data_IF_104578962691
#
_entry.id   IF_104578962691
#
_cell.length_a   1.000
_cell.length_b   1.000
_cell.length_c   1.000
_cell.angle_alpha   90.00
_cell.angle_beta   90.00
_cell.angle_gamma   90.00
#
_symmetry.space_group_name_H-M   'P 1'
#
loop_
_entity.id
_entity.type
_entity.pdbx_description
1 polymer ?
#
# COMPACT_ATOMS: atom_id res chain seq x y z
N UNK A 1 21.22 6.91 17.35
CA UNK A 1 20.24 6.51 17.40
C UNK A 1 19.66 6.13 15.09
N UNK A 2 19.66 4.47 15.16
CA UNK A 2 19.49 4.31 13.64
C UNK A 2 18.06 4.49 13.12
N UNK A 3 18.00 5.36 11.69
CA UNK A 3 16.95 5.68 11.21
C UNK A 3 16.19 4.35 10.46
N UNK A 4 14.73 4.22 11.34
CA UNK A 4 14.46 2.87 11.17
C UNK A 4 13.50 3.20 9.91
N UNK A 5 14.24 2.70 9.23
CA UNK A 5 13.25 3.04 7.27
C UNK A 5 12.07 1.48 7.15
N UNK A 6 11.01 2.08 7.45
CA UNK A 6 9.98 1.34 7.32
C UNK A 6 9.48 0.85 5.64
N UNK A 7 9.01 -0.26 5.55
CA UNK A 7 8.81 -0.83 4.27
C UNK A 7 7.23 -0.43 4.34
N UNK A 8 6.61 0.48 2.89
CA UNK A 8 5.55 0.46 2.82
C UNK A 8 4.63 -0.65 1.88
N UNK A 9 3.60 -1.24 2.15
CA UNK A 9 2.97 -2.32 1.77
C UNK A 9 1.94 -1.49 1.22
N UNK A 10 1.13 -2.02 -0.36
CA UNK A 10 0.41 -2.02 -1.31
C UNK A 10 -0.49 -3.18 -0.58
N UNK A 11 -1.83 -2.83 -0.20
CA UNK A 11 -2.71 -3.95 -0.27
C UNK A 11 -3.83 -3.42 -1.18
N UNK A 12 -4.51 -4.50 -2.16
CA UNK A 12 -5.82 -4.22 -2.75
C UNK A 12 -6.67 -5.48 -2.65
N UNK A 13 -7.97 -5.11 -2.18
CA UNK A 13 -9.35 -6.05 -2.38
C UNK A 13 -10.03 -5.87 -3.32
N UNK A 14 -9.86 -5.84 -4.45
CA UNK A 14 -10.38 -5.54 -5.99
C UNK A 14 -12.51 -6.47 -5.84
N UNK A 15 -12.79 -7.10 -4.52
CA UNK A 15 -14.05 -7.68 -4.54
C UNK A 15 -14.89 -6.30 -4.20
N UNK A 16 -13.74 -5.80 -2.97
CA UNK A 16 -14.65 -5.00 -1.63
C UNK A 16 -13.94 -3.47 -2.07
N UNK A 17 -13.51 -3.05 -3.44
CA UNK A 17 -12.61 -2.12 -3.83
C UNK A 17 -12.01 -1.07 -3.00
N UNK A 18 -11.25 -2.29 -1.80
CA UNK A 18 -10.49 -1.32 -1.09
C UNK A 18 -9.23 -1.61 -1.44
N UNK A 19 -8.50 -0.10 -1.41
CA UNK A 19 -6.88 0.34 -1.84
C UNK A 19 -6.31 0.86 -0.28
N UNK A 20 -5.43 0.34 0.41
CA UNK A 20 -4.55 0.49 1.60
C UNK A 20 -3.18 0.67 0.95
N UNK A 21 -2.61 1.57 2.06
CA UNK A 21 -1.09 1.26 2.16
C UNK A 21 -0.82 1.37 3.91
N UNK A 22 -0.17 0.85 3.79
CA UNK A 22 0.64 0.44 5.42
C UNK A 22 2.31 0.21 5.91
N UNK A 23 2.42 0.55 6.69
CA UNK A 23 3.90 0.25 6.66
C UNK A 23 3.98 -1.44 7.66
N UNK A 24 5.61 -1.40 7.37
CA UNK A 24 5.88 -3.10 8.04
C UNK A 24 5.49 -2.97 9.51
N UNK A 25 4.66 -1.37 10.67
CA UNK A 25 4.73 -1.97 11.52
C UNK A 25 3.11 -1.62 11.96
N UNK A 26 2.65 -1.23 11.02
CA UNK A 26 1.37 -0.79 11.04
C UNK A 26 0.53 -2.25 10.74
N UNK A 27 1.37 -3.16 9.70
CA UNK A 27 0.69 -4.35 9.35
C UNK A 27 0.92 -5.86 10.45
N UNK A 28 1.94 -4.99 11.14
CA UNK A 28 1.94 -6.19 12.59
C UNK A 28 1.24 -5.76 13.74
N UNK A 29 1.01 -4.79 13.83
CA UNK A 29 0.55 -4.33 15.25
C UNK A 29 -1.08 -3.83 14.90
N UNK A 30 -1.54 -3.55 13.82
CA UNK A 30 -2.83 -3.10 13.53
C UNK A 30 -3.48 -4.53 12.53
N UNK A 31 -4.74 -3.96 12.79
CA UNK A 31 -5.98 -5.42 12.19
C UNK A 31 -5.75 -5.11 10.31
N UNK A 32 -4.29 -4.43 10.22
CA UNK A 32 -5.08 -4.27 8.67
C UNK A 32 -5.67 -5.26 7.62
N UNK A 33 -4.36 -6.42 7.94
CA UNK A 33 -4.72 -7.93 7.17
C UNK A 33 -6.64 -7.83 6.73
N UNK A 34 -6.83 -7.79 7.98
CA UNK A 34 -8.35 -8.12 8.81
C UNK A 34 -9.45 -7.35 7.83
N UNK A 35 -9.34 -6.02 8.12
CA UNK A 35 -9.78 -4.98 7.73
C UNK A 35 -9.95 -4.62 5.86
N UNK A 36 -8.63 -5.25 5.08
CA UNK A 36 -8.96 -5.17 3.36
C UNK A 36 -9.21 -6.60 3.54
N UNK A 37 -8.53 -7.44 4.05
CA UNK A 37 -9.38 -9.03 3.45
C UNK A 37 -10.18 -9.82 4.19
N UNK A 38 -10.46 -9.73 5.31
CA UNK A 38 -11.41 -10.16 6.20
C UNK A 38 -10.60 -11.80 6.92
N UNK A 39 -9.43 -11.67 6.80
CA UNK A 39 -8.53 -12.61 7.63
C UNK A 39 -7.47 -12.56 8.27
N UNK A 40 -7.13 -13.08 9.07
CA UNK A 40 -6.67 -12.78 10.49
C UNK A 40 -4.88 -12.21 10.01
N UNK A 41 -4.57 -13.32 8.99
CA UNK A 41 -2.62 -12.60 8.85
C UNK A 41 -2.47 -12.85 7.63
N UNK A 42 -1.44 -12.70 6.93
CA UNK A 42 -1.17 -12.33 5.82
C UNK A 42 -1.12 -14.37 5.15
N UNK A 43 -0.82 -14.90 6.07
CA UNK A 43 -0.62 -16.22 5.59
C UNK A 43 -1.64 -16.84 5.49
N UNK A 44 -2.91 -16.24 6.05
CA UNK A 44 -4.49 -16.83 5.22
C UNK A 44 -4.49 -16.58 3.97
N UNK A 45 -3.82 -15.63 3.14
CA UNK A 45 -4.43 -14.67 2.10
C UNK A 45 -4.22 -16.06 0.96
N UNK A 46 -3.13 -16.76 1.01
CA UNK A 46 -3.46 -18.08 -0.08
C UNK A 46 -4.53 -18.86 -0.05
N UNK A 47 -4.63 -19.23 1.06
CA UNK A 47 -6.43 -20.25 1.36
C UNK A 47 -7.64 -19.22 1.14
N UNK A 48 -7.15 -18.32 1.50
CA UNK A 48 -8.61 -16.47 1.14
C UNK A 48 -8.63 -16.77 -0.63
N UNK A 49 -7.16 -16.25 -1.58
CA UNK A 49 -7.14 -16.42 -2.78
C UNK A 49 -7.96 -17.73 -3.41
N UNK A 50 -7.85 -19.08 -2.91
CA UNK A 50 -8.02 -20.66 -3.75
C UNK A 50 -9.51 -20.80 -3.29
N UNK A 51 -10.10 -20.35 -2.10
CA UNK A 51 -11.18 -20.58 -1.69
C UNK A 51 -12.48 -19.78 -2.02
N UNK A 52 -12.28 -18.36 -2.12
CA UNK A 52 -13.07 -17.24 -2.22
C UNK A 52 -12.76 -16.62 -4.10
N UNK A 53 -14.40 -17.50 -4.59
CA UNK A 53 -14.42 -17.40 -5.91
C UNK A 53 -14.87 -15.62 -6.37
N UNK A 54 -15.55 -15.30 -5.33
CA UNK A 54 -16.15 -13.90 -5.95
C UNK A 54 -14.51 -12.91 -5.78
N UNK A 55 -13.90 -13.41 -5.10
CA UNK A 55 -13.03 -12.54 -4.67
C UNK A 55 -11.60 -12.59 -5.87
N UNK A 56 -11.53 -14.10 -6.57
CA UNK A 56 -10.70 -14.65 -7.54
C UNK A 56 -11.38 -13.81 -9.02
N UNK A 57 -12.27 -14.02 -9.08
CA UNK A 57 -13.01 -13.43 -10.30
C UNK A 57 -12.86 -11.94 -10.33
N UNK A 58 -12.73 -10.95 -9.16
CA UNK A 58 -12.76 -9.33 -8.69
C UNK A 58 -11.11 -9.42 -9.10
N UNK A 59 -10.09 -10.28 -8.57
CA UNK A 59 -8.48 -9.99 -9.02
C UNK A 59 -8.37 -10.56 -10.71
N UNK A 60 -9.28 -11.82 -11.28
CA UNK A 60 -9.36 -11.58 -12.22
C UNK A 60 -9.52 -10.81 -13.51
N UNK A 61 -10.47 -9.84 -13.26
CA UNK A 61 -11.14 -9.15 -14.18
C UNK A 61 -9.99 -7.92 -14.15
N UNK A 62 -9.87 -7.39 -13.20
CA UNK A 62 -8.94 -6.46 -13.05
C UNK A 62 -7.44 -6.18 -13.48
N UNK A 63 -7.09 -7.75 -13.10
CA UNK A 63 -5.98 -7.60 -14.10
C UNK A 63 -5.67 -8.40 -15.33
N UNK A 64 -7.29 -8.90 -15.71
CA UNK A 64 -7.26 -9.79 -16.94
C UNK A 64 -6.40 -10.84 -17.30
N UNK A 65 -6.33 -11.51 -16.17
CA UNK A 65 -5.72 -12.68 -15.60
C UNK A 65 -6.80 -13.86 -15.77
N UNK A 66 -6.12 -15.40 -15.65
CA UNK A 66 -6.93 -16.58 -15.46
C UNK A 66 -6.64 -16.90 -13.57
N UNK A 67 -7.50 -17.48 -12.79
CA UNK A 67 -7.70 -17.76 -11.56
C UNK A 67 -6.27 -18.49 -11.37
N UNK A 68 -5.75 -19.40 -12.68
CA UNK A 68 -4.09 -20.02 -12.14
C UNK A 68 -3.10 -18.97 -12.03
N UNK A 69 -3.27 -18.20 -12.24
CA UNK A 69 -2.18 -16.94 -12.31
C UNK A 69 -1.82 -15.81 -11.01
N UNK A 70 -3.47 -15.94 -10.18
CA UNK A 70 -3.49 -15.24 -9.17
C UNK A 70 -2.50 -15.69 -8.17
N UNK A 71 -1.17 -14.65 -7.22
CA UNK A 71 -0.49 -15.03 -6.85
C UNK A 71 -0.73 -14.10 -5.41
N UNK A 72 -0.25 -13.93 -4.42
CA UNK A 72 -0.43 -12.95 -3.20
C UNK A 72 0.11 -11.60 -3.73
N UNK A 73 1.61 -11.69 -4.28
CA UNK A 73 1.92 -10.10 -4.42
C UNK A 73 0.95 -8.93 -5.48
N UNK A 74 0.13 -9.67 -6.12
CA UNK A 74 -1.02 -8.87 -6.93
C UNK A 74 -1.87 -8.45 -6.17
N UNK A 75 -2.08 -8.95 -4.79
CA UNK A 75 -3.08 -8.66 -3.94
C UNK A 75 -2.27 -7.84 -2.35
N UNK A 76 -0.89 -7.91 -2.22
CA UNK A 76 -0.51 -7.67 -1.27
C UNK A 76 1.02 -7.44 -1.86
N UNK A 77 1.65 -6.36 -1.59
CA UNK A 77 3.19 -5.81 -2.47
C UNK A 77 3.98 -4.89 -1.69
N UNK A 78 4.73 -5.00 -1.71
CA UNK A 78 5.76 -3.77 -1.47
C UNK A 78 4.98 -2.62 -2.59
N UNK A 79 4.90 -1.62 -2.08
CA UNK A 79 4.35 -0.46 -3.13
C UNK A 79 5.68 0.30 -3.96
N UNK A 80 5.10 0.60 -4.88
CA UNK A 80 6.33 1.26 -5.50
C UNK A 80 6.07 2.66 -5.77
N UNK A 81 7.01 3.56 -6.26
CA UNK A 81 6.51 4.64 -6.69
C UNK A 81 5.04 5.35 -7.41
N UNK A 82 4.93 4.58 -8.16
CA UNK A 82 3.80 4.84 -8.98
C UNK A 82 2.42 4.53 -8.37
N UNK A 83 2.45 3.82 -7.00
CA UNK A 83 1.06 3.41 -6.53
C UNK A 83 0.74 4.92 -5.14
N UNK A 84 2.09 5.36 -4.93
CA UNK A 84 2.04 6.78 -4.12
C UNK A 84 1.55 7.71 -4.93
N UNK A 85 1.24 7.61 -6.99
CA UNK A 85 0.76 8.68 -7.64
C UNK A 85 -1.11 8.88 -7.13
N UNK A 86 -1.99 8.52 -6.71
CA UNK A 86 -2.87 8.74 -6.01
C UNK A 86 -3.59 9.45 -4.88
N UNK A 87 -2.18 9.10 -3.90
CA UNK A 87 -1.91 9.30 -2.66
C UNK A 87 -1.64 10.48 -2.63
N UNK A 88 -0.52 11.04 -3.86
CA UNK A 88 -0.14 12.56 -3.55
C UNK A 88 -1.17 13.35 -4.00
N UNK A 89 -2.48 13.04 -5.29
CA UNK A 89 -2.97 13.80 -5.62
C UNK A 89 -4.23 14.00 -4.41
N UNK A 90 -4.60 12.70 -4.04
CA UNK A 90 -5.21 12.95 -2.48
C UNK A 90 -4.83 14.03 -1.70
N UNK A 91 -3.72 13.90 -0.70
CA UNK A 91 -3.03 15.12 -0.24
C UNK A 91 -3.01 16.21 -0.76
N UNK A 92 -2.79 16.67 -1.91
CA UNK A 92 -2.79 17.92 -2.46
C UNK A 92 -4.16 18.77 -2.82
N UNK A 93 -5.48 17.20 -2.64
CA UNK A 93 -6.61 17.92 -2.40
C UNK A 93 -6.79 18.52 -1.03
N UNK A 94 -6.59 17.40 -0.24
CA UNK A 94 -6.48 18.03 1.38
C UNK A 94 -5.54 19.17 1.92
N UNK A 95 -5.01 19.57 1.09
CA UNK A 95 -4.05 20.81 1.35
C UNK A 95 -4.84 22.42 0.80
N UNK A 96 -4.89 21.96 -0.11
CA UNK A 96 -6.08 23.15 -1.21
C UNK A 96 -7.47 23.33 -0.22
N UNK A 97 -8.06 22.35 0.45
CA UNK A 97 -9.50 22.26 1.56
C UNK A 97 -8.93 23.08 3.11
N UNK A 98 -7.68 23.55 3.33
CA UNK A 98 -7.06 23.94 4.38
C UNK A 98 -7.04 22.41 6.05
N UNK A 99 -6.77 21.69 5.31
CA UNK A 99 -6.99 20.50 6.65
C UNK A 99 -5.92 20.71 6.68
N UNK A 100 -5.85 20.62 8.58
CA UNK A 100 -4.30 20.48 9.40
C UNK A 100 -3.40 19.44 9.37
N UNK A 101 -4.56 18.39 8.39
CA UNK A 101 -3.50 17.54 8.39
C UNK A 101 -2.89 16.72 7.70
N UNK A 102 -2.79 17.81 6.71
CA UNK A 102 -1.73 17.58 5.08
C UNK A 102 -0.44 18.60 5.68
N UNK A 103 0.31 18.67 6.89
CA UNK A 103 1.51 19.17 7.14
C UNK A 103 2.18 18.03 7.62
N UNK A 104 1.41 16.74 7.61
CA UNK A 104 2.02 15.62 8.25
C UNK A 104 2.37 15.02 7.25
N UNK A 105 3.86 13.86 7.12
CA UNK A 105 3.83 13.09 6.18
C UNK A 105 2.98 11.84 6.42
N UNK A 106 2.59 11.49 5.00
CA UNK A 106 1.38 10.41 4.91
C UNK A 106 1.51 9.18 5.93
N UNK A 107 3.38 8.72 6.00
CA UNK A 107 3.96 7.83 6.66
C UNK A 107 5.50 8.42 7.15
N UNK A 108 6.32 7.78 7.32
CA UNK A 108 7.77 8.10 7.66
C UNK A 108 8.32 9.49 7.11
N UNK A 109 9.15 10.29 7.51
CA UNK A 109 10.05 11.14 6.95
C UNK A 109 10.75 9.74 5.88
N UNK A 110 11.41 8.93 5.96
CA UNK A 110 11.89 8.17 5.31
C UNK A 110 11.29 7.06 4.69
N UNK A 111 11.12 6.26 3.85
CA UNK A 111 10.05 4.78 3.66
C UNK A 111 10.76 4.35 2.25
N UNK A 112 10.84 2.74 2.59
CA UNK A 112 11.42 1.90 1.53
C UNK A 112 9.73 1.35 0.80
N UNK A 113 10.73 1.52 -0.84
CA UNK A 113 9.34 0.85 -1.76
C UNK A 113 9.96 -0.02 -2.54
N UNK A 114 9.41 -0.52 -2.90
CA UNK A 114 10.01 -1.67 -4.39
C UNK A 114 11.18 -1.46 -4.70
N UNK A 115 11.22 -0.07 -5.22
CA UNK A 115 11.95 0.78 -5.93
C UNK A 115 13.26 1.22 -5.65
N UNK A 116 13.33 1.45 -4.31
CA UNK A 116 14.41 2.07 -3.29
C UNK A 116 13.88 2.89 -2.12
N UNK A 117 14.89 3.27 -1.48
CA UNK A 117 14.49 4.28 -0.28
C UNK A 117 13.95 5.84 -0.91
N UNK A 118 13.09 6.42 -0.19
CA UNK A 118 12.39 7.60 -0.67
C UNK A 118 12.07 8.55 0.41
N UNK A 119 12.14 9.96 0.73
CA UNK A 119 12.25 10.68 1.67
C UNK A 119 11.01 11.55 1.22
N UNK A 120 10.26 11.78 2.29
CA UNK A 120 9.83 12.92 2.00
C UNK A 120 10.00 14.63 1.92
N UNK A 121 9.62 14.83 0.83
CA UNK A 121 9.91 16.29 0.73
C UNK A 121 8.28 17.47 0.56
N UNK A 122 8.48 17.81 2.20
CA UNK A 122 7.61 19.25 2.16
C UNK A 122 7.07 20.35 1.01
N UNK A 123 7.98 20.59 0.51
CA UNK A 123 7.99 21.62 -0.32
C UNK A 123 7.48 21.04 -1.83
N UNK A 124 7.05 19.75 -2.29
CA UNK A 124 6.38 19.18 -3.32
C UNK A 124 5.11 18.08 -2.52
N UNK A 125 5.54 18.11 -1.38
CA UNK A 125 4.13 16.86 -0.60
C UNK A 125 4.51 15.61 -1.54
N UNK A 126 5.50 15.48 -1.30
CA UNK A 126 5.65 13.92 -2.17
C UNK A 126 7.13 13.48 -1.50
N UNK A 127 7.28 11.56 -1.85
CA UNK A 127 8.27 10.96 -1.54
C UNK A 127 9.52 11.19 -3.04
N UNK A 128 10.61 11.50 -2.83
CA UNK A 128 11.53 11.83 -3.53
C UNK A 128 12.40 10.44 -3.18
N UNK A 129 13.11 10.04 -4.54
CA UNK A 129 14.04 9.06 -4.42
C UNK A 129 15.36 9.63 -4.08
N UNK A 130 16.15 9.03 -2.73
CA UNK A 130 16.86 8.93 -2.73
C UNK A 130 18.15 8.37 -3.44
N UNK A 131 18.91 8.74 -4.23
CA UNK A 131 20.23 8.58 -5.03
C UNK A 131 21.00 7.37 -4.19
N UNK A 132 21.81 6.19 -4.03
CA UNK A 132 22.55 5.64 -3.68
C UNK A 132 23.98 5.92 -3.77
N UNK A 133 24.20 6.48 -3.31
CA UNK A 133 26.13 7.23 -3.45
C UNK A 133 27.09 5.77 -3.52
#
# INVERSE_FOLDING_TARGET
>A
MGMHIEKVFYLENPEAGIKKFATESQIRVENIVKDVFGVATIGDLPMMIKYNKKFQGSVCDVNQIKPSEITVDLIFRVATKNDLLPLKIHYQQLKEHNNQDADTPPFNTVIQLGDGIFQWDDSTNSYIKMESN
#
